data_IF_716642583176
#
_entry.id   IF_716642583176
#
_cell.length_a   1.000
_cell.length_b   1.000
_cell.length_c   1.000
_cell.angle_alpha   90.00
_cell.angle_beta   90.00
_cell.angle_gamma   90.00
#
_symmetry.space_group_name_H-M   'P 1'
#
loop_
_entity.id
_entity.type
_entity.pdbx_description
1 polymer ?
#
# COMPACT_ATOMS: atom_id res chain seq x y z
N UNK A 1 -8.16 -14.88 1.24
CA UNK A 1 -9.33 -14.11 1.11
C UNK A 1 -10.26 -13.67 2.08
N UNK A 2 -10.53 -14.43 2.62
CA UNK A 2 -11.00 -14.15 4.32
C UNK A 2 -10.42 -13.24 4.85
N UNK A 3 -9.60 -13.42 5.42
CA UNK A 3 -8.30 -12.65 5.99
C UNK A 3 -7.70 -11.28 5.75
N UNK A 4 -7.87 -11.65 4.14
CA UNK A 4 -7.91 -9.89 3.36
C UNK A 4 -8.76 -9.34 3.78
N UNK A 5 -10.06 -9.55 3.70
CA UNK A 5 -11.19 -8.96 3.53
C UNK A 5 -11.29 -8.40 5.25
N UNK A 6 -10.83 -8.86 6.19
CA UNK A 6 -10.75 -8.68 7.43
C UNK A 6 -9.50 -7.11 7.70
N UNK A 7 -8.87 -7.13 6.40
CA UNK A 7 -7.62 -6.06 6.87
C UNK A 7 -8.07 -4.70 5.69
N UNK A 8 -9.21 -4.76 5.48
CA UNK A 8 -10.14 -3.64 4.97
C UNK A 8 -9.85 -2.30 5.86
N UNK A 9 -9.81 -0.94 5.36
CA UNK A 9 -9.50 0.32 5.96
C UNK A 9 -8.15 0.31 6.78
N UNK A 10 -6.99 -0.96 6.57
CA UNK A 10 -5.40 -1.29 7.23
C UNK A 10 -4.62 -1.03 6.35
N UNK A 11 -3.76 -0.26 6.92
CA UNK A 11 -2.22 -0.11 5.75
C UNK A 11 -1.78 -1.28 5.82
N UNK A 12 -1.66 -1.82 4.01
CA UNK A 12 -1.35 -3.11 3.88
C UNK A 12 0.12 -2.46 2.55
N UNK A 13 0.94 -3.24 2.43
CA UNK A 13 2.15 -3.74 1.61
C UNK A 13 1.90 -4.57 0.80
N UNK A 14 2.40 -4.01 -0.92
CA UNK A 14 2.31 -5.06 -1.70
C UNK A 14 3.49 -4.92 -2.68
N UNK A 15 4.06 -5.86 -2.55
CA UNK A 15 5.44 -5.91 -3.57
C UNK A 15 4.99 -6.69 -5.13
N UNK A 16 5.05 -5.84 -6.39
CA UNK A 16 5.08 -5.99 -7.41
C UNK A 16 6.10 -7.06 -7.27
N UNK A 17 6.24 -8.08 -8.95
CA UNK A 17 7.09 -9.00 -8.78
C UNK A 17 8.68 -7.92 -10.02
N UNK A 18 8.11 -6.92 -9.73
CA UNK A 18 9.24 -5.86 -10.83
C UNK A 18 9.97 -5.49 -9.44
N UNK A 19 9.79 -5.47 -8.24
CA UNK A 19 10.64 -4.79 -7.21
C UNK A 19 9.74 -3.80 -6.22
N UNK A 20 9.11 -3.33 -7.10
CA UNK A 20 8.09 -1.99 -6.69
C UNK A 20 7.56 -2.39 -5.43
N UNK A 21 7.31 -1.52 -4.41
CA UNK A 21 6.14 -1.87 -3.48
C UNK A 21 5.05 -0.19 -3.70
N UNK A 22 3.89 -0.68 -2.86
CA UNK A 22 2.95 -0.09 -2.88
C UNK A 22 3.04 0.01 -1.67
N UNK A 23 2.70 0.74 -0.50
CA UNK A 23 1.93 0.94 0.27
C UNK A 23 0.80 1.79 0.64
N UNK A 24 -0.65 1.40 1.11
CA UNK A 24 -1.54 2.20 1.16
C UNK A 24 -2.76 1.70 1.76
N UNK A 25 -3.49 2.25 2.36
CA UNK A 25 -4.90 1.45 2.78
C UNK A 25 -5.67 0.93 2.25
N UNK A 26 -5.79 -0.45 2.69
CA UNK A 26 -6.86 -1.44 1.53
C UNK A 26 -8.43 -1.10 1.83
N UNK A 27 -8.73 -0.39 0.31
CA UNK A 27 -10.01 -0.26 -0.02
C UNK A 27 -11.03 -1.42 -0.54
N UNK A 28 -10.13 -2.18 -1.11
CA UNK A 28 -11.40 -3.79 -1.44
C UNK A 28 -10.41 -4.08 -2.35
N UNK A 29 -11.19 -5.55 -1.69
CA UNK A 29 -10.15 -6.98 -2.94
C UNK A 29 -11.05 -7.75 -3.18
N UNK A 30 -11.18 -7.74 -4.73
CA UNK A 30 -12.03 -8.55 -4.98
C UNK A 30 -11.21 -10.19 -5.40
N UNK A 31 -12.45 -11.25 -6.01
CA UNK A 31 -12.67 -13.12 -6.01
C UNK A 31 -11.20 -13.37 -6.78
N UNK A 32 -10.51 -12.45 -7.78
CA UNK A 32 -9.34 -12.11 -8.19
C UNK A 32 -7.91 -12.04 -7.86
N UNK A 33 -8.10 -11.28 -6.52
CA UNK A 33 -7.38 -10.61 -5.52
C UNK A 33 -6.89 -9.55 -6.45
N UNK A 34 -7.60 -8.65 -7.30
CA UNK A 34 -6.86 -7.08 -7.28
C UNK A 34 -7.85 -6.38 -6.82
N UNK A 35 -6.51 -5.54 -6.14
CA UNK A 35 -6.66 -5.03 -4.86
C UNK A 35 -6.62 -3.22 -5.11
N UNK A 36 -7.55 -2.42 -4.10
CA UNK A 36 -7.85 -0.96 -4.36
C UNK A 36 -7.11 -0.83 -3.33
N UNK A 37 -5.98 0.26 -3.49
CA UNK A 37 -5.45 1.05 -2.31
C UNK A 37 -5.96 2.77 -2.37
N UNK A 38 -5.94 3.09 -1.40
CA UNK A 38 -6.25 4.62 -1.04
C UNK A 38 -5.03 4.95 -0.44
N UNK A 39 -4.68 6.40 -0.47
CA UNK A 39 -2.92 6.86 -0.23
C UNK A 39 -2.21 6.26 -0.05
N UNK A 40 -2.03 5.88 -1.47
CA UNK A 40 -0.79 4.81 -1.33
C UNK A 40 0.43 5.66 -1.91
N UNK A 41 1.60 5.24 -1.37
CA UNK A 41 2.92 5.73 -1.85
C UNK A 41 3.75 4.43 -2.41
N UNK A 42 4.31 4.78 -3.50
CA UNK A 42 5.35 4.22 -4.26
C UNK A 42 7.05 3.68 -3.63
N UNK A 43 6.73 2.91 -3.53
CA UNK A 43 8.63 2.48 -2.97
C UNK A 43 9.54 2.09 -3.95
N UNK A 44 10.71 2.58 -4.52
CA UNK A 44 11.24 1.97 -5.18
C UNK A 44 12.83 1.73 -5.04
N UNK A 45 13.04 0.72 -4.98
CA UNK A 45 14.83 0.22 -4.48
C UNK A 45 14.61 1.35 -2.54
N UNK A 46 14.05 1.25 -1.90
CA UNK A 46 13.73 1.54 -0.51
C UNK A 46 13.81 3.02 -0.91
N UNK A 47 13.61 3.75 -1.42
CA UNK A 47 13.52 5.27 -1.54
C UNK A 47 11.91 5.68 -2.32
N UNK A 48 10.98 6.72 -1.47
CA UNK A 48 9.55 6.87 -2.00
C UNK A 48 9.72 8.32 -3.05
N UNK A 49 9.54 7.68 -3.99
CA UNK A 49 9.71 9.08 -5.21
C UNK A 49 7.90 9.69 -5.01
N UNK A 50 7.34 8.88 -4.57
CA UNK A 50 5.94 9.71 -4.25
C UNK A 50 4.93 9.11 -3.77
N UNK A 51 3.66 10.32 -3.43
CA UNK A 51 2.48 9.92 -3.23
C UNK A 51 1.58 9.65 -4.79
N UNK A 52 0.88 8.23 -4.93
CA UNK A 52 0.01 8.04 -6.27
C UNK A 52 -1.29 8.13 -5.70
N UNK A 53 -1.97 8.16 -4.16
CA UNK A 53 -3.10 8.66 -3.93
C UNK A 53 -3.93 7.39 -4.08
N UNK A 54 -4.93 7.28 -5.28
CA UNK A 54 -5.99 6.15 -5.23
C UNK A 54 -5.09 4.84 -6.50
N UNK A 55 -4.85 3.40 -6.12
CA UNK A 55 -3.96 3.09 -7.23
C UNK A 55 -5.18 1.76 -6.46
N UNK A 56 -5.49 0.68 -8.42
CA UNK A 56 -5.72 -0.09 -8.34
C UNK A 56 -4.57 -1.10 -8.82
N UNK A 57 -4.20 -1.89 -8.18
CA UNK A 57 -3.51 -3.22 -8.26
C UNK A 57 -4.41 -4.24 -8.75
N UNK A 58 -3.65 -4.73 -10.36
CA UNK A 58 -4.01 -6.06 -10.74
C UNK A 58 -2.99 -7.41 -10.45
N UNK A 59 -3.98 -8.04 -10.16
CA UNK A 59 -3.91 -9.59 -9.31
C UNK A 59 -2.06 -10.17 -10.06
N UNK A 60 -2.35 -10.35 -11.24
CA UNK A 60 -1.35 -10.76 -12.00
C UNK A 60 -0.08 -9.99 -11.52
N UNK A 61 0.52 -8.89 -11.20
CA UNK A 61 1.26 -8.29 -11.08
C UNK A 61 1.98 -8.16 -9.33
N UNK A 62 1.32 -8.97 -8.77
CA UNK A 62 1.56 -8.66 -7.25
C UNK A 62 1.98 -10.13 -6.69
N UNK A 63 3.30 -10.05 -6.12
CA UNK A 63 3.76 -10.95 -5.74
C UNK A 63 3.41 -11.31 -3.98
N UNK A 64 3.08 -10.18 -3.40
CA UNK A 64 2.67 -10.77 -2.11
C UNK A 64 1.91 -9.51 -1.26
N UNK A 65 1.27 -9.61 -0.38
CA UNK A 65 0.49 -8.64 0.13
C UNK A 65 0.91 -8.88 2.18
N UNK A 66 1.23 -7.97 2.44
CA UNK A 66 1.74 -7.92 4.02
C UNK A 66 0.61 -6.72 4.51
N UNK A 67 -0.12 -6.97 5.71
CA UNK A 67 -0.48 -5.92 6.68
C UNK A 67 0.91 -4.86 7.47
N UNK A 68 0.86 -4.00 7.21
CA UNK A 68 1.62 -3.26 8.24
C UNK A 68 0.70 -2.26 9.03
N UNK A 69 1.69 -2.29 10.69
CA UNK A 69 1.37 -1.87 11.76
C UNK A 69 0.91 -0.37 11.69
N UNK A 70 -0.35 0.17 11.69
CA UNK A 70 -0.60 1.03 12.12
C UNK A 70 0.57 2.58 12.21
N UNK A 71 0.65 1.78 13.90
CA UNK A 71 1.55 3.27 14.27
C UNK A 71 2.96 3.29 13.44
N UNK A 72 3.32 2.31 13.15
CA UNK A 72 5.03 2.69 12.17
C UNK A 72 4.21 3.87 10.88
N UNK A 73 3.15 3.40 9.98
CA UNK A 73 2.67 4.06 9.19
C UNK A 73 2.20 5.39 9.45
N UNK A 74 1.59 6.42 10.66
CA UNK A 74 1.10 6.78 11.24
C UNK A 74 2.28 7.99 11.29
N UNK A 75 3.54 7.35 12.00
CA UNK A 75 4.90 7.87 12.44
C UNK A 75 5.44 8.61 11.50
N UNK A 76 5.51 8.04 10.12
CA UNK A 76 6.41 7.99 8.94
C UNK A 76 5.63 9.31 8.10
N UNK A 77 4.09 8.73 8.03
CA UNK A 77 3.15 10.13 7.41
C UNK A 77 3.78 11.57 8.06
N UNK A 78 3.74 11.24 9.22
CA UNK A 78 4.15 12.76 10.14
C UNK A 78 5.90 13.26 9.86
N UNK A 79 6.24 12.07 9.43
CA UNK A 79 8.09 12.92 8.84
C UNK A 79 8.06 13.23 7.76
N UNK A 80 7.07 12.65 6.60
CA UNK A 80 7.22 13.75 5.50
C UNK A 80 6.37 14.58 5.35
N UNK A 81 5.23 15.05 6.32
CA UNK A 81 4.65 16.07 6.52
C UNK A 81 5.16 17.45 6.96
N UNK A 82 6.69 17.17 7.01
CA UNK A 82 7.17 18.63 7.84
C UNK A 82 8.18 19.08 6.87
N UNK A 83 7.79 18.96 5.57
CA UNK A 83 8.77 19.64 4.56
C UNK A 83 7.71 20.61 3.26
N UNK A 84 7.02 21.38 3.97
CA UNK A 84 6.16 22.86 3.17
C UNK A 84 6.52 23.37 3.70
N UNK A 85 7.34 24.15 3.55
CA UNK A 85 7.80 25.34 3.88
C UNK A 85 7.20 26.74 2.50
#
# INVERSE_FOLDING_TARGET
LSSLVQAWGKPVMVKLKWGMEYKGNLMSVDGYMNTQLANTEEYTDGALPGHLGEVLIRCNNALYIRGVEEEGWRNERIKDGQATC
#
